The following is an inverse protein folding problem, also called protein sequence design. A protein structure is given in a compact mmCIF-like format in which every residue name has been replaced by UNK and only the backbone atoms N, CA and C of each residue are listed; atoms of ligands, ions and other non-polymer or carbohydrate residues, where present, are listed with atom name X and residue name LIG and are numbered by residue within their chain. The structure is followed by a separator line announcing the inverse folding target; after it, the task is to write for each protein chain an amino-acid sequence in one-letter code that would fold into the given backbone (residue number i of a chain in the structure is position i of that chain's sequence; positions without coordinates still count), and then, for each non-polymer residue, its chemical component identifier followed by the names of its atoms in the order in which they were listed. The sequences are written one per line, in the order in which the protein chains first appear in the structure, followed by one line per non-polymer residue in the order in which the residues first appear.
data_IF_706056585868
#
_entry.id   IF_706056585868
#
_cell.length_a   1.000
_cell.length_b   1.000
_cell.length_c   1.000
_cell.angle_alpha   90.00
_cell.angle_beta   90.00
_cell.angle_gamma   90.00
#
_symmetry.space_group_name_H-M   'P 1'
#
loop_
_entity.id
_entity.type
_entity.pdbx_description
1 polymer ?
#
# COMPACT_ATOMS: atom_id res chain seq x y z
N UNK A 1 -20.38 3.64 -4.17
CA UNK A 1 -20.04 3.33 -5.07
C UNK A 1 -18.63 2.26 -4.65
N UNK A 2 -18.64 1.25 -5.19
CA UNK A 2 -17.63 0.46 -4.31
C UNK A 2 -16.22 1.34 -4.76
N UNK A 3 -15.12 1.20 -3.66
CA UNK A 3 -14.01 1.79 -4.10
C UNK A 3 -13.21 0.81 -5.41
N UNK A 4 -13.14 1.35 -6.55
CA UNK A 4 -11.30 0.27 -7.19
C UNK A 4 -10.52 0.90 -6.56
N UNK A 5 -9.94 -0.30 -6.43
CA UNK A 5 -8.35 -0.35 -6.03
C UNK A 5 -7.78 -0.27 -7.34
N UNK A 6 -6.90 0.35 -7.58
CA UNK A 6 -5.51 0.34 -8.65
C UNK A 6 -5.02 -0.98 -8.87
N UNK A 7 -5.12 -1.96 -10.02
CA UNK A 7 -5.24 -3.60 -10.43
C UNK A 7 -3.62 -2.95 -10.93
N UNK A 8 -2.53 -3.49 -9.89
CA UNK A 8 -1.52 -3.28 -10.39
C UNK A 8 -0.72 -4.49 -11.45
N UNK A 9 -0.85 -3.91 -12.75
CA UNK A 9 -0.57 -4.94 -13.49
C UNK A 9 1.14 -5.44 -13.95
N UNK A 10 0.86 -6.94 -13.53
CA UNK A 10 2.19 -8.11 -14.36
C UNK A 10 3.28 -8.04 -14.25
N UNK A 11 3.92 -8.20 -12.75
CA UNK A 11 5.47 -8.32 -12.80
C UNK A 11 5.70 -10.11 -13.31
N UNK A 12 5.90 -10.65 -14.11
CA UNK A 12 6.75 -11.81 -14.81
C UNK A 12 7.60 -12.21 -14.14
N UNK A 13 7.27 -13.16 -12.53
CA UNK A 13 8.77 -14.07 -12.81
C UNK A 13 7.52 -15.18 -12.27
N UNK A 14 8.25 -16.27 -13.30
CA UNK A 14 7.85 -17.75 -13.19
C UNK A 14 8.85 -18.48 -12.09
N UNK A 15 8.31 -18.75 -10.66
CA UNK A 15 8.94 -19.72 -10.01
C UNK A 15 7.91 -20.67 -9.21
N UNK A 16 7.06 -21.14 -8.74
CA UNK A 16 6.37 -22.38 -8.24
C UNK A 16 6.73 -22.00 -6.66
N UNK A 17 6.09 -21.46 -5.83
CA UNK A 17 5.95 -22.53 -4.79
C UNK A 17 4.46 -21.82 -4.49
N UNK A 18 3.30 -22.71 -4.76
CA UNK A 18 2.26 -22.82 -4.41
C UNK A 18 2.49 -23.55 -3.41
N UNK A 19 2.64 -22.70 -1.78
CA UNK A 19 2.61 -24.16 -0.71
C UNK A 19 1.49 -23.18 -0.08
N UNK A 20 0.69 -23.81 0.05
CA UNK A 20 -0.96 -23.80 0.81
C UNK A 20 -0.82 -23.34 2.03
N UNK A 21 -1.41 -21.93 2.12
CA UNK A 21 -2.52 -21.27 3.15
C UNK A 21 -2.13 -19.46 2.64
N UNK A 22 -2.97 -19.60 1.88
CA UNK A 22 -3.19 -17.84 1.07
C UNK A 22 -4.64 -17.10 2.12
N UNK A 23 -4.98 -17.95 2.31
CA UNK A 23 -6.28 -17.76 2.89
C UNK A 23 -6.80 -17.33 4.25
N UNK A 24 -5.42 -17.29 5.09
CA UNK A 24 -5.51 -16.35 6.77
C UNK A 24 -5.61 -14.75 6.51
N UNK A 25 -7.01 -14.60 7.12
CA UNK A 25 -6.84 -13.17 7.42
C UNK A 25 -5.25 -12.86 8.66
N UNK A 26 -4.28 -11.52 7.08
CA UNK A 26 -3.06 -11.54 8.06
C UNK A 26 -3.56 -10.36 8.87
N UNK A 27 -3.06 -9.67 10.00
CA UNK A 27 -3.56 -8.97 10.88
C UNK A 27 -2.84 -7.75 10.27
N UNK A 28 -3.69 -6.41 10.57
CA UNK A 28 -3.60 -4.98 9.78
C UNK A 28 -2.16 -5.24 9.88
N UNK A 29 -1.29 -4.98 11.23
CA UNK A 29 0.33 -4.70 11.11
C UNK A 29 1.02 -5.15 9.65
N UNK A 30 0.61 -6.56 9.15
CA UNK A 30 1.43 -7.18 8.17
C UNK A 30 0.81 -6.14 6.90
N UNK A 31 -0.23 -5.75 6.90
CA UNK A 31 -0.62 -4.62 5.69
C UNK A 31 0.47 -3.16 5.78
N UNK A 32 0.51 -3.11 6.89
CA UNK A 32 1.24 -1.87 7.08
C UNK A 32 2.81 -1.73 7.40
N UNK A 33 3.08 -2.64 7.46
CA UNK A 33 4.45 -3.14 7.59
C UNK A 33 5.67 -2.77 6.59
N UNK A 34 4.87 -2.49 4.81
CA UNK A 34 5.27 -1.60 4.34
C UNK A 34 5.68 -0.67 3.94
N UNK A 35 4.55 0.44 4.68
CA UNK A 35 4.90 1.89 5.05
C UNK A 35 5.45 2.22 6.33
N UNK A 36 5.98 1.09 6.36
CA UNK A 36 7.26 1.79 7.81
C UNK A 36 8.42 2.96 6.49
N UNK A 37 8.48 3.91 7.21
CA UNK A 37 9.57 4.25 6.78
C UNK A 37 9.43 4.89 5.21
N UNK A 38 7.96 4.58 4.63
CA UNK A 38 7.50 5.11 3.03
C UNK A 38 7.96 6.90 3.05
N UNK A 39 7.98 7.51 4.14
CA UNK A 39 8.76 8.94 3.82
C UNK A 39 9.88 9.10 3.34
N UNK A 40 10.95 8.11 3.33
CA UNK A 40 12.43 7.80 3.47
C UNK A 40 12.72 7.75 2.32
N UNK A 41 11.87 7.91 1.27
CA UNK A 41 11.92 7.86 -0.47
C UNK A 41 11.36 9.23 -0.93
N UNK A 42 11.93 9.83 -1.55
CA UNK A 42 11.88 11.13 -2.28
C UNK A 42 10.43 10.71 -3.10
N UNK A 43 10.00 9.86 -3.75
CA UNK A 43 8.71 9.84 -4.86
C UNK A 43 7.78 9.92 -3.94
N UNK A 44 7.97 9.24 -2.86
CA UNK A 44 7.01 9.03 -2.05
C UNK A 44 6.52 10.25 -1.01
N UNK A 45 7.48 10.85 -0.64
CA UNK A 45 7.46 11.79 0.50
C UNK A 45 6.85 13.08 -0.52
N UNK A 46 6.98 13.46 -1.79
CA UNK A 46 6.05 14.66 -2.07
C UNK A 46 5.04 14.13 -2.13
N UNK A 47 3.82 13.29 -2.81
CA UNK A 47 2.83 12.73 -2.65
C UNK A 47 2.05 12.76 -1.01
N UNK A 48 2.98 11.95 -0.30
CA UNK A 48 2.49 12.22 1.35
C UNK A 48 2.39 13.48 1.41
N UNK A 49 3.55 14.33 1.16
CA UNK A 49 3.24 16.13 1.52
C UNK A 49 1.70 16.77 0.68
N UNK A 50 2.02 16.38 -0.47
CA UNK A 50 0.94 17.08 -1.01
C UNK A 50 -0.57 16.86 -0.69
N UNK A 51 -0.67 14.91 -0.17
CA UNK A 51 -2.03 14.78 0.28
C UNK A 51 -2.55 15.27 1.39
N UNK A 52 -1.36 15.54 2.59
CA UNK A 52 -1.23 16.36 4.00
C UNK A 52 -1.93 17.70 3.82
N UNK A 53 -0.87 18.21 2.88
CA UNK A 53 -1.53 19.84 2.46
C UNK A 53 -2.73 19.90 1.87
N UNK A 54 -3.58 18.76 0.91
CA UNK A 54 -4.87 18.85 0.45
C UNK A 54 -5.99 19.11 1.69
N UNK A 55 -5.38 17.67 2.73
CA UNK A 55 -6.31 17.38 3.74
C UNK A 55 -6.43 17.97 4.84
N UNK A 56 -5.12 18.46 5.40
CA UNK A 56 -5.34 19.33 6.58
C UNK A 56 -6.31 19.93 7.46
N UNK A 57 -7.29 20.51 6.23
CA UNK A 57 -8.56 21.67 6.33
C UNK A 57 -9.49 20.54 7.11
N UNK A 58 -9.74 19.07 6.99
CA UNK A 58 -10.87 18.90 7.17
C UNK A 58 -10.74 18.02 8.79
N UNK A 59 -9.88 18.42 9.93
CA UNK A 59 -10.16 17.39 10.89
C UNK A 59 -10.26 19.58 11.84
N UNK A 60 -11.30 19.14 12.00
CA UNK A 60 -12.38 19.98 12.36
C UNK A 60 -13.03 19.47 13.80
#
# INVERSE_FOLDING_TARGET
MPALWPVTGHGTTDSDKRSGREDRPKTLGWYLQPLTGIASRPDRAEILRRYFSENSETIV
#
